data_IF_712348163825
#
_entry.id   IF_712348163825
#
_cell.length_a   1.000
_cell.length_b   1.000
_cell.length_c   1.000
_cell.angle_alpha   90.00
_cell.angle_beta   90.00
_cell.angle_gamma   90.00
#
_symmetry.space_group_name_H-M   'P 1'
#
loop_
_entity.id
_entity.type
_entity.pdbx_description
1 polymer ?
#
# COMPACT_ATOMS: atom_id res chain seq x y z
N UNK A 1 -15.01 24.02 -22.37
CA UNK A 1 -15.00 24.28 -20.48
C UNK A 1 -15.26 22.99 -20.19
N UNK A 2 -13.93 22.41 -19.09
CA UNK A 2 -13.88 20.87 -18.29
C UNK A 2 -15.23 20.66 -17.63
N UNK A 3 -15.75 19.77 -18.65
CA UNK A 3 -17.10 18.98 -17.91
C UNK A 3 -17.25 18.51 -16.52
N UNK A 4 -17.90 18.91 -15.78
CA UNK A 4 -18.24 18.84 -14.22
C UNK A 4 -18.04 17.00 -14.02
N UNK A 5 -18.67 16.55 -15.09
CA UNK A 5 -18.59 14.70 -14.96
C UNK A 5 -16.97 14.74 -14.96
N UNK A 6 -16.18 14.70 -15.77
CA UNK A 6 -14.96 14.47 -15.55
C UNK A 6 -13.95 14.85 -14.46
N UNK A 7 -14.43 15.99 -13.41
CA UNK A 7 -14.45 16.48 -12.36
C UNK A 7 -14.61 15.25 -11.34
N UNK A 8 -15.94 15.07 -11.15
CA UNK A 8 -16.73 14.18 -10.35
C UNK A 8 -16.07 12.61 -10.58
N UNK A 9 -15.67 12.08 -11.53
CA UNK A 9 -15.35 11.06 -11.70
C UNK A 9 -14.00 10.68 -11.39
N UNK A 10 -12.88 11.76 -11.64
CA UNK A 10 -11.59 11.67 -10.84
C UNK A 10 -11.78 11.90 -9.76
N UNK A 11 -12.42 12.37 -8.96
CA UNK A 11 -12.50 12.70 -7.79
C UNK A 11 -13.14 11.05 -7.07
N UNK A 12 -13.94 10.64 -7.98
CA UNK A 12 -14.63 9.33 -7.40
C UNK A 12 -13.92 8.38 -7.25
N UNK A 13 -12.81 8.22 -8.72
CA UNK A 13 -11.66 7.12 -8.71
C UNK A 13 -10.65 7.43 -7.47
N UNK A 14 -10.85 8.57 -7.45
CA UNK A 14 -9.49 8.57 -5.67
C UNK A 14 -10.29 8.22 -4.48
N UNK A 15 -11.19 8.39 -4.27
CA UNK A 15 -11.85 7.99 -2.82
C UNK A 15 -11.92 6.56 -2.69
N UNK A 16 -12.59 5.99 -4.44
CA UNK A 16 -12.33 4.29 -4.28
C UNK A 16 -10.66 3.52 -4.03
N UNK A 17 -9.79 4.29 -4.57
CA UNK A 17 -8.72 3.86 -4.40
C UNK A 17 -8.25 4.16 -2.76
N UNK A 18 -8.65 5.78 -1.97
CA UNK A 18 -8.30 5.91 -0.55
C UNK A 18 -9.11 4.12 0.25
N UNK A 19 -10.34 4.06 0.14
CA UNK A 19 -11.10 3.03 0.75
C UNK A 19 -10.46 1.77 0.59
N UNK A 20 -9.92 1.19 -0.78
CA UNK A 20 -8.88 0.32 -0.59
C UNK A 20 -8.08 0.59 0.07
N UNK A 21 -7.17 1.14 -0.29
CA UNK A 21 -5.99 1.47 0.81
C UNK A 21 -6.29 1.20 2.37
N UNK A 22 -7.28 2.33 3.02
CA UNK A 22 -7.62 1.91 3.95
C UNK A 22 -8.38 0.57 4.91
N UNK A 23 -8.77 -0.15 3.73
CA UNK A 23 -8.77 -1.72 4.17
C UNK A 23 -8.13 -2.65 4.48
N UNK A 24 -6.70 -1.99 3.43
CA UNK A 24 -5.63 -2.77 3.45
C UNK A 24 -5.16 -2.71 5.23
N UNK A 25 -5.01 -1.19 5.31
CA UNK A 25 -4.61 -1.10 6.49
C UNK A 25 -5.11 -1.43 7.81
N UNK A 26 -6.63 -1.38 7.72
CA UNK A 26 -7.02 -1.84 9.08
C UNK A 26 -7.03 -3.24 9.39
N UNK A 27 -6.70 -4.28 7.98
CA UNK A 27 -6.69 -5.57 7.89
C UNK A 27 -4.90 -5.71 8.47
N UNK A 28 -4.91 -4.66 7.83
CA UNK A 28 -2.50 -5.08 8.62
C UNK A 28 -2.72 -4.98 10.59
N UNK A 29 -3.25 -4.06 10.25
CA UNK A 29 -3.60 -3.47 12.28
C UNK A 29 -4.20 -4.39 12.48
N UNK A 30 -5.14 -4.91 12.54
CA UNK A 30 -5.95 -5.92 13.02
C UNK A 30 -4.93 -7.26 13.16
N UNK A 31 -4.70 -7.85 12.23
CA UNK A 31 -3.68 -8.96 11.97
C UNK A 31 -2.50 -9.12 12.85
N UNK A 32 -1.76 -7.85 12.32
CA UNK A 32 -0.89 -7.89 13.58
C UNK A 32 -0.65 -7.47 14.92
N UNK A 33 -1.84 -6.50 15.16
CA UNK A 33 -2.58 -6.26 16.86
C UNK A 33 -2.45 -7.78 17.29
N UNK A 34 -3.86 -8.24 16.69
CA UNK A 34 -3.57 -9.80 17.36
C UNK A 34 -2.39 -11.07 17.80
N UNK A 35 -1.59 -10.32 16.96
CA UNK A 35 -0.47 -11.31 17.19
C UNK A 35 0.91 -10.58 18.35
N UNK A 36 0.55 -9.72 18.43
CA UNK A 36 1.12 -8.44 19.60
C UNK A 36 0.36 -8.57 20.59
N UNK A 37 -0.86 -9.01 20.67
CA UNK A 37 -1.41 -9.61 22.14
C UNK A 37 -1.02 -10.84 22.16
N UNK A 38 -1.49 -11.41 21.57
CA UNK A 38 -0.54 -13.17 21.36
C UNK A 38 1.27 -13.63 21.88
N UNK A 39 1.79 -12.66 21.50
CA UNK A 39 3.49 -12.20 21.51
C UNK A 39 2.92 -11.93 23.49
N UNK A 40 2.41 -10.96 23.55
CA UNK A 40 2.74 -10.43 24.97
C UNK A 40 1.75 -11.67 26.13
N UNK A 41 1.53 -12.15 25.71
CA UNK A 41 1.08 -13.32 26.48
C UNK A 41 -0.64 -12.96 26.92
N UNK A 42 -1.00 -11.50 26.48
CA UNK A 42 -2.39 -11.26 27.65
C UNK A 42 -3.46 -12.31 27.01
N UNK A 43 -3.54 -13.02 25.74
CA UNK A 43 -4.10 -13.88 25.20
C UNK A 43 -4.30 -14.86 25.86
N UNK A 44 -2.87 -15.61 26.86
CA UNK A 44 -2.90 -16.89 27.16
C UNK A 44 -3.75 -17.45 28.47
N UNK A 45 -4.88 -16.56 28.94
CA UNK A 45 -5.60 -17.80 29.77
C UNK A 45 -6.93 -17.67 29.03
N UNK A 46 -6.83 -17.54 27.68
CA UNK A 46 -8.22 -18.02 26.41
C UNK A 46 -7.52 -18.77 25.39
N UNK A 47 -6.00 -19.29 26.10
CA UNK A 47 -5.84 -20.18 24.95
C UNK A 47 -5.88 -21.23 25.18
N UNK A 48 -6.19 -22.61 24.34
CA UNK A 48 -6.14 -23.93 24.56
C UNK A 48 -4.84 -25.09 25.38
N UNK A 49 -5.34 -25.98 26.01
CA UNK A 49 -4.23 -26.05 26.73
C UNK A 49 -2.86 -27.02 25.56
N UNK A 50 -1.36 -26.71 25.78
CA UNK A 50 -0.62 -26.85 24.56
C UNK A 50 -0.60 -25.69 23.92
N UNK A 51 -0.73 -24.84 23.60
CA UNK A 51 -1.12 -23.38 22.52
C UNK A 51 0.91 -23.09 23.78
N UNK A 52 1.45 -23.03 22.27
CA UNK A 52 3.22 -22.32 22.61
C UNK A 52 2.63 -21.07 22.69
N UNK A 53 3.04 -20.84 24.38
CA UNK A 53 3.15 -19.19 25.20
C UNK A 53 4.40 -18.70 25.15
N UNK A 54 5.68 -19.70 25.03
CA UNK A 54 6.97 -19.29 24.65
C UNK A 54 7.12 -17.84 23.34
N UNK A 55 8.20 -16.57 24.54
CA UNK A 55 8.82 -15.82 23.59
C UNK A 55 8.69 -15.77 22.31
N UNK A 56 10.06 -17.37 22.31
CA UNK A 56 10.63 -17.35 20.81
C UNK A 56 9.56 -17.73 19.76
N UNK A 57 8.59 -18.28 19.99
CA UNK A 57 7.63 -18.96 18.83
C UNK A 57 7.43 -17.72 17.74
N UNK A 58 7.19 -16.44 19.28
CA UNK A 58 6.81 -15.23 18.52
C UNK A 58 7.72 -14.05 17.68
N UNK A 59 8.73 -14.53 17.94
CA UNK A 59 10.59 -14.17 17.77
C UNK A 59 9.81 -13.18 16.20
N UNK A 60 9.36 -14.20 15.34
CA UNK A 60 9.14 -14.19 13.81
C UNK A 60 8.44 -12.83 13.50
N UNK A 61 7.02 -12.58 14.31
CA UNK A 61 6.46 -11.43 14.59
C UNK A 61 6.40 -10.25 14.25
N UNK A 62 8.19 -9.82 14.64
CA UNK A 62 8.74 -8.68 14.60
C UNK A 62 9.14 -8.36 12.69
N UNK A 63 9.43 -9.65 12.64
CA UNK A 63 9.84 -9.57 10.49
C UNK A 63 9.01 -9.49 10.12
N UNK A 64 7.87 -10.18 10.18
CA UNK A 64 6.24 -10.06 9.55
C UNK A 64 5.97 -8.66 9.51
N UNK A 65 5.99 -8.33 10.70
CA UNK A 65 5.43 -6.53 10.56
C UNK A 65 6.29 -6.03 9.87
N UNK A 66 7.16 -5.94 9.60
CA UNK A 66 8.42 -5.27 9.13
C UNK A 66 8.16 -5.32 7.39
N UNK A 67 8.35 -6.54 7.35
CA UNK A 67 8.08 -6.95 5.84
C UNK A 67 6.59 -6.39 5.52
N UNK A 68 5.81 -6.36 5.91
CA UNK A 68 4.67 -6.23 5.63
C UNK A 68 3.84 -4.47 5.82
N UNK A 69 4.84 -3.81 6.70
CA UNK A 69 5.02 -2.47 6.99
C UNK A 69 5.63 -2.04 6.09
N UNK A 70 6.81 -2.32 4.98
CA UNK A 70 7.13 -2.38 4.31
C UNK A 70 6.41 -2.45 2.68
N UNK A 71 5.70 -3.27 2.66
CA UNK A 71 5.11 -3.61 1.71
C UNK A 71 3.55 -2.44 1.85
N UNK A 72 3.21 -1.99 2.93
CA UNK A 72 2.08 -0.69 2.99
C UNK A 72 2.64 0.46 2.61
N UNK A 73 3.73 0.20 3.47
CA UNK A 73 4.54 1.76 2.62
C UNK A 73 4.84 1.81 1.13
N UNK A 74 5.22 1.34 0.38
CA UNK A 74 5.22 0.96 -1.19
C UNK A 74 3.71 0.91 -1.53
N UNK A 75 2.81 0.94 -1.18
CA UNK A 75 1.60 0.97 -1.51
C UNK A 75 0.60 1.96 -1.20
N UNK A 76 1.02 3.10 0.21
CA UNK A 76 0.88 4.16 0.66
C UNK A 76 1.34 5.21 -0.62
N UNK A 77 2.73 4.92 -1.05
CA UNK A 77 3.66 5.67 -1.93
C UNK A 77 2.52 5.78 -2.88
N UNK A 78 2.59 4.48 -3.32
CA UNK A 78 1.37 4.47 -4.90
C UNK A 78 -0.05 5.16 -5.01
N UNK A 79 -0.51 4.77 -3.68
CA UNK A 79 -2.42 5.40 -3.78
C UNK A 79 -1.80 7.31 -3.27
N UNK A 80 -1.10 7.67 -2.54
CA UNK A 80 -0.81 8.89 -2.67
C UNK A 80 0.12 9.74 -3.54
N UNK A 81 0.55 8.68 -4.46
CA UNK A 81 1.40 9.67 -5.84
C UNK A 81 0.85 10.95 -6.50
N UNK A 82 -0.23 11.14 -6.31
CA UNK A 82 -0.90 12.46 -7.15
C UNK A 82 -0.92 13.50 -5.61
N UNK A 83 0.05 13.39 -4.63
CA UNK A 83 -0.14 14.24 -3.31
C UNK A 83 1.39 14.60 -2.93
N UNK A 84 2.54 13.90 -3.73
CA UNK A 84 3.79 14.34 -3.51
C UNK A 84 4.01 15.09 -4.66
N UNK A 85 4.26 15.85 -4.84
CA UNK A 85 4.39 16.82 -6.13
C UNK A 85 5.85 16.62 -6.42
N UNK A 86 6.71 16.22 -6.15
CA UNK A 86 8.33 15.25 -6.27
C UNK A 86 7.71 14.01 -7.28
N UNK A 87 6.93 13.13 -7.03
CA UNK A 87 6.42 11.93 -7.38
C UNK A 87 6.15 12.31 -9.09
N UNK A 88 4.84 13.38 -8.85
CA UNK A 88 4.02 13.26 -10.20
C UNK A 88 4.66 14.11 -10.93
N UNK A 89 5.98 15.04 -10.86
CA UNK A 89 7.14 15.39 -11.47
C UNK A 89 7.60 14.33 -12.05
N UNK A 90 8.34 13.86 -11.18
CA UNK A 90 9.19 12.45 -11.64
C UNK A 90 7.96 11.12 -13.03
N UNK A 91 6.79 11.15 -12.35
CA UNK A 91 6.31 10.13 -13.79
C UNK A 91 6.19 10.95 -14.38
N UNK A 92 5.34 12.60 -14.77
CA UNK A 92 5.33 13.26 -15.70
C UNK A 92 6.65 12.76 -16.62
N UNK A 93 7.91 13.37 -16.02
CA UNK A 93 9.01 12.91 -16.95
C UNK A 93 9.36 11.81 -17.65
N UNK A 94 8.46 10.45 -16.89
CA UNK A 94 8.57 9.20 -17.79
C UNK A 94 7.92 8.92 -18.74
N UNK A 95 6.41 9.19 -18.93
CA UNK A 95 5.90 9.54 -19.14
C UNK A 95 6.24 10.04 -20.89
N UNK A 96 6.62 11.35 -20.56
CA UNK A 96 7.56 12.15 -21.68
C UNK A 96 8.00 11.11 -22.46
N UNK A 97 8.85 10.85 -21.77
CA UNK A 97 10.31 9.99 -22.31
C UNK A 97 9.76 8.53 -23.32
N UNK A 98 9.07 7.81 -22.85
CA UNK A 98 8.25 6.80 -23.39
C UNK A 98 7.69 7.63 -24.93
N UNK A 99 6.60 8.52 -24.38
CA UNK A 99 5.96 8.93 -25.83
C UNK A 99 7.33 9.60 -26.64
N UNK A 100 8.64 10.38 -26.54
CA UNK A 100 9.37 10.74 -27.01
C UNK A 100 10.18 9.70 -27.95
N UNK A 101 10.10 8.64 -27.30
CA UNK A 101 11.08 7.13 -27.93
C UNK A 101 9.59 6.37 -29.07
N UNK A 102 8.49 6.50 -28.72
CA UNK A 102 7.13 5.97 -29.24
C UNK A 102 7.54 6.82 -30.63
N UNK A 103 7.20 7.99 -30.40
CA UNK A 103 7.34 9.42 -32.09
C UNK A 103 8.87 8.97 -32.62
N UNK A 104 9.95 8.66 -32.32
CA UNK A 104 11.33 8.53 -32.59
C UNK A 104 11.06 7.01 -33.26
N UNK A 105 10.75 6.01 -32.56
CA UNK A 105 10.94 4.39 -33.19
C UNK A 105 9.44 4.63 -34.02
N UNK A 106 8.44 5.03 -34.47
CA UNK A 106 7.42 5.51 -35.29
C UNK A 106 7.85 6.14 -36.69
N UNK A 107 9.06 7.28 -36.01
CA UNK A 107 9.62 7.88 -36.97
C UNK A 107 11.00 7.26 -38.03
N UNK A 108 11.15 6.11 -37.71
CA UNK A 108 12.06 5.41 -38.62
C UNK A 108 11.52 4.31 -39.26
N UNK A 109 9.84 3.98 -39.10
CA UNK A 109 9.34 3.11 -39.81
C UNK A 109 8.98 4.09 -41.39
N UNK A 110 8.80 5.25 -41.38
CA UNK A 110 8.08 6.14 -42.33
C UNK A 110 9.41 7.18 -43.50
#
# INVERSE_FOLDING_TARGET
MENLDDKYERAAKRVKELKGFYRHIKIFVLFNGILYLLKSGLLNPFMPEGFPTEHYYFDWVNSNVFIWGLILAVHALYTFRYKIPFLQKWEERQIQKYIEREDEEMGKFK
#
